data_IF_303197132652
#
_entry.id   IF_303197132652
#
_cell.length_a   1.000
_cell.length_b   1.000
_cell.length_c   1.000
_cell.angle_alpha   90.00
_cell.angle_beta   90.00
_cell.angle_gamma   90.00
#
_symmetry.space_group_name_H-M   'P 1'
#
loop_
_entity.id
_entity.type
_entity.pdbx_description
1 polymer ?
#
# COMPACT_ATOMS: atom_id res chain seq x y z
N UNK A 1 4.25 5.57 -29.08
CA UNK A 1 3.52 3.56 -29.10
C UNK A 1 4.18 3.15 -27.89
N UNK A 2 4.08 2.06 -27.76
CA UNK A 2 4.44 1.05 -26.29
C UNK A 2 3.89 -0.49 -26.45
N UNK A 3 5.00 -1.01 -26.67
CA UNK A 3 5.14 -2.52 -26.82
C UNK A 3 4.78 -3.21 -25.38
N UNK A 4 4.05 -4.07 -25.61
CA UNK A 4 4.49 -4.89 -23.76
C UNK A 4 3.90 -6.55 -24.53
N UNK A 5 4.71 -6.89 -24.01
CA UNK A 5 4.75 -9.09 -23.71
C UNK A 5 4.34 -8.77 -22.49
N UNK A 6 3.64 -10.00 -22.00
CA UNK A 6 3.10 -10.56 -20.36
C UNK A 6 3.76 -12.33 -20.69
N UNK A 7 4.00 -12.80 -19.12
CA UNK A 7 4.79 -14.05 -19.21
C UNK A 7 3.77 -15.03 -19.59
N UNK A 8 2.44 -15.10 -20.30
CA UNK A 8 1.96 -15.96 -20.69
C UNK A 8 2.08 -16.21 -22.14
N UNK A 9 2.58 -14.76 -22.57
CA UNK A 9 2.96 -15.17 -24.39
C UNK A 9 1.73 -13.81 -24.90
N UNK A 10 1.38 -13.13 -24.48
CA UNK A 10 0.46 -12.41 -24.54
C UNK A 10 1.14 -10.60 -25.36
N UNK A 11 1.03 -10.80 -26.46
CA UNK A 11 1.89 -9.22 -27.06
C UNK A 11 0.99 -8.57 -27.63
N UNK A 12 0.77 -7.21 -27.05
CA UNK A 12 0.37 -6.14 -27.24
C UNK A 12 1.34 -4.59 -27.78
N UNK A 13 0.49 -3.94 -28.27
CA UNK A 13 1.00 -2.19 -28.90
C UNK A 13 -0.50 -1.83 -28.12
N UNK A 14 0.43 -1.06 -28.19
CA UNK A 14 -0.87 0.24 -27.24
C UNK A 14 -0.56 2.25 -27.72
N UNK A 15 -0.91 2.79 -26.78
CA UNK A 15 -0.61 3.91 -26.87
C UNK A 15 -0.14 4.33 -25.77
N UNK A 16 1.08 5.31 -25.95
CA UNK A 16 2.22 5.59 -24.17
C UNK A 16 1.26 7.29 -24.36
N UNK A 17 1.48 7.40 -23.53
CA UNK A 17 0.92 9.00 -22.94
C UNK A 17 1.71 9.23 -21.41
N UNK A 18 2.57 8.45 -21.00
CA UNK A 18 3.59 8.67 -19.78
C UNK A 18 4.87 9.02 -20.35
N UNK A 19 5.55 8.30 -19.27
CA UNK A 19 7.43 8.09 -19.39
C UNK A 19 7.61 7.44 -20.40
N UNK A 20 9.05 7.82 -21.20
CA UNK A 20 9.20 6.91 -22.27
C UNK A 20 10.48 5.73 -21.61
N UNK A 21 10.98 4.48 -22.56
CA UNK A 21 11.85 3.73 -21.55
C UNK A 21 11.14 2.37 -21.59
N UNK A 22 11.73 1.60 -20.42
CA UNK A 22 11.26 0.02 -21.04
C UNK A 22 11.16 -0.13 -19.02
N UNK A 23 10.29 -0.96 -19.06
CA UNK A 23 9.78 -1.13 -17.49
C UNK A 23 9.66 -2.72 -17.38
N UNK A 24 10.13 -2.83 -16.38
CA UNK A 24 9.45 -4.36 -16.12
C UNK A 24 8.65 -4.37 -14.55
N UNK A 25 8.05 -5.39 -14.10
CA UNK A 25 6.68 -5.48 -13.32
C UNK A 25 5.91 -6.37 -13.02
N UNK A 26 5.23 -6.49 -12.41
CA UNK A 26 3.68 -7.59 -12.14
C UNK A 26 2.65 -6.83 -12.39
N UNK A 27 2.42 -7.22 -13.17
CA UNK A 27 0.35 -6.91 -14.02
C UNK A 27 -0.39 -7.16 -12.58
N UNK A 28 -0.78 -5.91 -12.05
CA UNK A 28 -2.45 -6.12 -11.00
C UNK A 28 -3.29 -5.40 -11.68
N UNK A 29 -3.93 -5.21 -11.21
CA UNK A 29 -5.80 -4.01 -11.28
C UNK A 29 -6.27 -3.51 -10.16
N UNK A 30 -6.60 -2.69 -10.65
CA UNK A 30 -7.33 -2.06 -9.31
C UNK A 30 -8.92 -1.86 -10.07
N UNK A 31 -9.95 -1.90 -9.18
CA UNK A 31 -11.15 -1.83 -9.09
C UNK A 31 -11.89 -0.15 -9.05
N UNK A 32 -10.71 0.57 -8.54
CA UNK A 32 -11.11 2.10 -7.57
C UNK A 32 -11.79 2.86 -9.09
N UNK A 33 -12.64 3.52 -9.04
CA UNK A 33 -13.43 4.27 -10.21
C UNK A 33 -12.51 5.85 -10.21
N UNK A 34 -12.13 6.39 -8.58
CA UNK A 34 -11.46 7.62 -8.55
C UNK A 34 -10.24 6.91 -8.06
N UNK A 35 -9.72 8.22 -7.60
CA UNK A 35 -7.90 8.29 -6.83
C UNK A 35 -6.86 7.17 -7.90
N UNK A 36 -6.93 7.70 -8.84
CA UNK A 36 -5.90 6.66 -9.57
C UNK A 36 -4.68 7.43 -9.39
N UNK A 37 -4.75 8.72 -8.63
CA UNK A 37 -3.07 9.63 -8.46
C UNK A 37 -2.60 8.32 -6.99
N UNK A 38 -3.26 8.77 -6.08
CA UNK A 38 -2.95 8.16 -4.97
C UNK A 38 -2.73 6.46 -4.94
N UNK A 39 -3.68 5.75 -5.79
CA UNK A 39 -2.56 4.70 -5.80
C UNK A 39 -1.48 4.82 -6.76
N UNK A 40 -1.14 5.69 -8.10
CA UNK A 40 0.37 6.04 -8.48
C UNK A 40 1.53 5.66 -7.77
N UNK A 41 1.08 6.50 -6.74
CA UNK A 41 2.02 6.87 -5.75
C UNK A 41 1.94 6.53 -4.57
N UNK A 42 1.06 5.02 -3.97
CA UNK A 42 1.12 4.13 -3.24
C UNK A 42 2.47 3.55 -2.97
N UNK A 43 3.45 3.48 -2.32
CA UNK A 43 4.53 2.55 -2.37
C UNK A 43 4.17 1.06 -2.36
N UNK A 44 3.19 0.52 -1.78
CA UNK A 44 3.04 -0.54 -2.01
C UNK A 44 3.08 -1.11 -3.39
N UNK A 45 2.93 -0.57 -4.61
CA UNK A 45 2.79 -0.89 -6.22
C UNK A 45 4.17 -0.79 -6.62
N UNK A 46 5.03 -0.51 -6.20
CA UNK A 46 6.35 -0.55 -6.28
C UNK A 46 6.92 -1.65 -7.00
N UNK A 47 7.60 -1.93 -8.20
CA UNK A 47 7.69 -2.95 -9.00
C UNK A 47 6.20 -3.42 -9.57
N UNK A 48 5.29 -2.77 -9.85
CA UNK A 48 4.25 -3.27 -10.20
C UNK A 48 3.57 -2.12 -11.43
N UNK A 49 2.58 -3.17 -12.44
CA UNK A 49 1.97 -2.08 -13.50
C UNK A 49 0.33 -2.08 -12.84
N UNK A 50 -0.20 -1.58 -12.62
CA UNK A 50 -1.69 -1.10 -12.73
C UNK A 50 -2.66 -1.18 -13.86
N UNK A 51 -3.32 -1.84 -14.11
CA UNK A 51 -4.72 -2.25 -14.67
C UNK A 51 -5.82 -1.12 -14.50
N UNK A 52 -5.84 -0.26 -14.75
CA UNK A 52 -7.78 0.22 -14.27
C UNK A 52 -8.41 -0.26 -14.92
N UNK A 53 -9.49 -0.65 -13.86
CA UNK A 53 -10.81 -1.21 -14.44
C UNK A 53 -11.89 0.27 -14.87
N UNK A 54 -11.64 1.48 -14.41
CA UNK A 54 -12.28 2.59 -14.71
C UNK A 54 -12.05 3.00 -16.15
N UNK A 55 -12.79 3.47 -16.44
CA UNK A 55 -12.34 3.17 -18.40
C UNK A 55 -11.83 4.29 -18.83
N UNK A 56 -12.46 5.50 -17.94
CA UNK A 56 -11.32 6.97 -18.27
C UNK A 56 -11.04 7.28 -17.08
N UNK A 57 -9.34 7.66 -17.29
CA UNK A 57 -8.53 7.85 -16.59
C UNK A 57 -8.04 9.21 -17.26
N UNK A 58 -7.59 10.00 -15.99
CA UNK A 58 -6.90 11.85 -16.10
C UNK A 58 -7.79 12.14 -15.84
N UNK A 59 -9.23 12.35 -16.14
CA UNK A 59 -10.78 13.25 -15.94
C UNK A 59 -10.37 14.86 -14.79
N UNK A 60 -9.67 14.21 -13.88
CA UNK A 60 -9.54 15.22 -12.85
C UNK A 60 -8.29 16.02 -12.91
N UNK A 61 -6.74 15.29 -13.50
CA UNK A 61 -5.85 15.92 -14.14
C UNK A 61 -4.71 15.20 -12.46
N UNK A 62 -4.04 15.99 -11.88
CA UNK A 62 -3.34 15.63 -10.92
C UNK A 62 -2.59 17.01 -10.69
N UNK A 63 -2.58 17.12 -8.92
CA UNK A 63 -1.90 17.45 -8.15
C UNK A 63 -1.02 17.09 -6.99
N UNK A 64 -0.16 18.05 -6.35
CA UNK A 64 0.79 17.88 -5.34
C UNK A 64 -0.13 17.30 -3.99
N UNK A 65 -1.02 17.13 -3.85
CA UNK A 65 -2.05 16.75 -2.47
C UNK A 65 -2.21 15.78 -2.28
N UNK A 66 -2.59 15.22 -3.71
CA UNK A 66 -3.33 13.65 -3.98
C UNK A 66 -1.89 12.44 -3.87
N UNK A 67 -0.53 12.44 -3.79
CA UNK A 67 0.01 12.11 -3.63
C UNK A 67 0.47 10.94 -2.13
N UNK A 68 0.21 9.97 -2.02
CA UNK A 68 0.98 9.21 -0.92
C UNK A 68 1.95 8.69 -0.25
N UNK A 69 2.84 9.28 -1.88
CA UNK A 69 4.58 8.97 -1.37
C UNK A 69 5.10 9.79 -2.48
N UNK A 70 6.67 9.72 -2.24
CA UNK A 70 7.52 10.37 -3.52
C UNK A 70 7.17 9.01 -4.60
N UNK A 71 7.31 7.54 -4.11
CA UNK A 71 7.88 6.55 -4.88
C UNK A 71 6.23 6.65 -5.75
N UNK A 72 5.96 5.34 -6.77
CA UNK A 72 5.23 5.34 -7.70
C UNK A 72 5.42 3.56 -7.97
N UNK A 73 4.44 3.58 -8.98
CA UNK A 73 4.15 2.32 -9.94
C UNK A 73 5.37 2.26 -10.87
N UNK A 74 5.38 1.08 -11.62
CA UNK A 74 6.14 1.13 -12.26
C UNK A 74 5.47 1.39 -14.24
N UNK A 75 4.45 1.39 -13.59
CA UNK A 75 3.33 1.76 -14.77
C UNK A 75 1.86 1.84 -14.60
N UNK A 76 0.93 2.29 -15.62
CA UNK A 76 -0.14 2.45 -15.51
C UNK A 76 -0.83 2.06 -17.32
N UNK A 77 -2.20 0.78 -16.87
CA UNK A 77 -2.77 0.75 -18.61
C UNK A 77 -4.39 1.43 -17.74
N UNK A 78 -4.80 2.09 -18.90
CA UNK A 78 -6.06 2.71 -19.18
C UNK A 78 -6.23 2.39 -20.46
N UNK A 79 -8.22 1.98 -20.36
CA UNK A 79 -9.12 1.90 -21.40
C UNK A 79 -9.01 3.24 -22.23
N UNK A 80 -9.28 4.26 -22.09
CA UNK A 80 -8.79 5.84 -22.42
C UNK A 80 -8.40 6.65 -21.31
N UNK A 81 -7.17 7.39 -21.98
CA UNK A 81 -6.85 8.33 -21.01
C UNK A 81 -7.01 9.96 -21.63
N UNK A 82 -7.74 10.28 -20.81
CA UNK A 82 -8.16 12.14 -21.27
C UNK A 82 -6.96 13.39 -21.08
N UNK A 83 -6.41 13.64 -21.87
CA UNK A 83 -5.77 14.92 -22.10
C UNK A 83 -6.27 15.76 -21.37
N UNK A 84 -7.13 16.44 -21.43
CA UNK A 84 -8.31 17.32 -21.23
C UNK A 84 -8.65 16.80 -19.61
N UNK A 85 -8.31 17.56 -18.74
CA UNK A 85 -8.69 16.93 -17.16
C UNK A 85 -9.99 18.66 -16.93
N UNK A 86 -10.78 18.49 -15.97
CA UNK A 86 -11.46 19.81 -15.70
C UNK A 86 -11.96 19.47 -14.11
N UNK A 87 -10.81 20.00 -13.34
CA UNK A 87 -10.91 20.03 -11.51
C UNK A 87 -10.39 21.21 -11.52
N UNK A 88 -10.81 22.26 -9.96
CA UNK A 88 -10.47 23.22 -9.17
C UNK A 88 -9.35 22.97 -8.65
N UNK A 89 -8.99 21.25 -8.04
CA UNK A 89 -7.58 21.43 -7.44
C UNK A 89 -6.16 20.91 -8.61
N UNK A 90 -6.72 21.09 -9.83
CA UNK A 90 -5.77 20.11 -10.81
C UNK A 90 -4.51 21.59 -10.91
N UNK A 91 -3.26 20.91 -10.67
CA UNK A 91 -2.39 21.56 -11.10
C UNK A 91 -1.65 21.36 -12.69
N UNK A 92 -1.98 20.21 -13.18
CA UNK A 92 -1.34 19.64 -14.56
C UNK A 92 -2.35 17.88 -15.01
N UNK A 93 -1.51 17.98 -16.13
CA UNK A 93 -2.06 16.66 -16.60
C UNK A 93 -1.85 15.24 -16.29
N UNK A 94 -2.37 14.15 -16.27
CA UNK A 94 -1.76 12.88 -15.52
C UNK A 94 -0.22 12.54 -16.62
N UNK A 95 -0.60 12.90 -17.47
CA UNK A 95 0.39 12.70 -18.74
C UNK A 95 1.81 13.41 -18.29
N UNK A 96 1.85 14.90 -17.55
CA UNK A 96 2.78 15.27 -17.36
C UNK A 96 3.85 15.05 -16.03
N UNK A 97 2.49 14.56 -15.30
CA UNK A 97 2.49 14.01 -13.79
C UNK A 97 3.52 12.75 -13.72
N UNK A 98 2.99 11.25 -14.92
CA UNK A 98 3.49 10.28 -14.93
C UNK A 98 5.50 10.50 -15.53
N UNK A 99 5.34 11.61 -16.37
CA UNK A 99 6.29 11.38 -16.83
C UNK A 99 7.52 12.48 -16.04
N UNK A 100 7.48 13.14 -15.44
CA UNK A 100 8.26 13.72 -14.41
C UNK A 100 8.47 12.88 -12.86
N UNK A 101 7.51 11.80 -13.16
CA UNK A 101 8.46 10.66 -12.29
C UNK A 101 8.35 9.51 -12.67
N UNK A 102 8.65 9.30 -13.88
CA UNK A 102 9.60 8.04 -15.00
C UNK A 102 8.34 7.09 -14.64
N UNK A 103 7.13 7.47 -14.84
CA UNK A 103 6.26 6.26 -14.96
C UNK A 103 5.77 6.01 -15.95
N UNK A 104 5.45 4.66 -16.78
CA UNK A 104 5.02 4.33 -18.08
C UNK A 104 3.25 4.76 -17.89
N UNK A 105 2.56 5.26 -19.06
CA UNK A 105 1.33 5.74 -18.98
C UNK A 105 1.19 4.89 -20.81
N UNK A 106 0.09 3.63 -20.59
CA UNK A 106 -0.40 3.33 -21.52
C UNK A 106 -1.83 3.39 -21.67
N UNK A 107 -2.37 3.72 -22.76
CA UNK A 107 -4.08 3.48 -23.25
C UNK A 107 -4.39 2.83 -24.51
N UNK A 108 -5.74 2.80 -24.76
CA UNK A 108 -5.79 2.15 -25.77
C UNK A 108 -6.22 0.62 -25.81
N UNK A 109 -5.52 -0.02 -24.31
CA UNK A 109 -5.93 -1.35 -24.44
C UNK A 109 -7.46 -2.06 -24.10
N UNK A 110 -7.79 -2.90 -24.39
CA UNK A 110 -8.47 -3.30 -23.51
C UNK A 110 -8.66 -4.27 -22.23
N UNK A 111 -9.17 -2.94 -20.95
CA UNK A 111 -8.83 -3.32 -19.75
C UNK A 111 -9.59 -4.28 -19.00
N UNK A 112 -10.54 -4.76 -19.90
CA UNK A 112 -11.68 -5.21 -19.37
C UNK A 112 -11.09 -7.16 -19.53
N UNK A 113 -10.31 -7.07 -20.73
CA UNK A 113 -9.86 -8.59 -21.38
C UNK A 113 -8.75 -8.49 -20.41
N UNK A 114 -7.81 -7.84 -20.26
CA UNK A 114 -6.69 -7.82 -19.41
C UNK A 114 -6.76 -8.10 -17.81
N UNK A 115 -7.90 -7.91 -17.84
CA UNK A 115 -8.26 -7.87 -16.05
C UNK A 115 -9.03 -9.79 -15.85
N UNK A 116 -9.80 -10.26 -17.41
CA UNK A 116 -10.26 -11.27 -16.91
C UNK A 116 -8.91 -12.64 -17.35
N UNK A 117 -7.72 -11.93 -18.07
CA UNK A 117 -6.80 -12.67 -17.97
C UNK A 117 -6.03 -12.72 -16.69
N UNK A 118 -6.17 -11.71 -16.05
CA UNK A 118 -5.56 -11.82 -14.52
C UNK A 118 -6.38 -12.93 -13.18
N UNK A 119 -7.43 -12.43 -13.60
CA UNK A 119 -8.25 -13.00 -12.41
C UNK A 119 -8.56 -14.57 -13.30
N UNK A 120 -8.17 -15.26 -14.38
CA UNK A 120 -7.84 -16.48 -14.70
C UNK A 120 -6.47 -17.17 -14.33
N UNK A 121 -5.55 -16.43 -14.53
CA UNK A 121 -4.19 -16.71 -14.56
C UNK A 121 -3.17 -16.46 -13.05
N UNK A 122 -4.03 -15.53 -12.16
CA UNK A 122 -3.51 -14.74 -10.97
C UNK A 122 -2.55 -13.49 -12.22
N UNK A 123 -1.60 -12.90 -11.11
CA UNK A 123 -1.07 -12.10 -11.55
C UNK A 123 0.57 -12.50 -12.09
N UNK A 124 0.77 -11.70 -13.57
CA UNK A 124 2.01 -11.74 -14.53
C UNK A 124 2.59 -11.06 -14.36
N UNK A 125 3.83 -11.32 -14.83
CA UNK A 125 5.05 -10.04 -15.12
C UNK A 125 4.89 -9.85 -16.29
N UNK A 126 5.22 -8.66 -16.40
CA UNK A 126 5.18 -8.11 -17.52
C UNK A 126 5.92 -7.12 -17.84
N UNK A 127 6.52 -6.96 -19.25
CA UNK A 127 7.82 -6.05 -19.74
C UNK A 127 6.80 -5.21 -20.78
N UNK A 128 7.17 -3.32 -20.55
CA UNK A 128 6.39 -2.71 -21.56
C UNK A 128 7.50 -1.86 -22.11
N UNK A 129 7.99 -1.47 -23.50
CA UNK A 129 8.92 -0.28 -23.89
C UNK A 129 8.14 0.24 -24.48
N UNK A 130 8.74 1.83 -24.80
CA UNK A 130 8.67 2.74 -25.67
C UNK A 130 9.65 2.28 -26.97
N UNK A 131 10.64 1.90 -26.60
CA UNK A 131 12.09 1.92 -27.23
C UNK A 131 11.56 0.53 -28.17
N UNK A 132 11.48 -0.58 -27.35
CA UNK A 132 11.98 -1.95 -28.10
C UNK A 132 10.67 -2.24 -28.42
N UNK A 133 10.56 -3.19 -29.50
CA UNK A 133 8.89 -3.48 -30.45
C UNK A 133 9.02 -4.45 -30.64
N UNK A 134 10.12 -5.44 -30.90
CA UNK A 134 10.56 -6.58 -31.30
C UNK A 134 10.13 -7.29 -29.49
N UNK A 135 8.63 -8.65 -30.32
CA UNK A 135 8.50 -9.35 -29.64
C UNK A 135 9.52 -10.32 -28.68
N UNK A 136 10.20 -10.92 -29.61
CA UNK A 136 11.43 -11.79 -29.17
C UNK A 136 12.07 -10.80 -27.97
N UNK A 137 12.56 -10.19 -28.28
CA UNK A 137 13.71 -9.25 -27.07
C UNK A 137 13.25 -8.76 -26.14
N UNK A 138 11.70 -8.49 -26.38
CA UNK A 138 11.06 -8.20 -25.06
C UNK A 138 10.49 -9.70 -24.32
N UNK A 139 10.64 -10.23 -24.84
CA UNK A 139 10.32 -12.07 -23.99
C UNK A 139 11.63 -12.11 -23.48
N UNK A 140 12.82 -12.34 -23.66
CA UNK A 140 14.06 -12.23 -23.07
C UNK A 140 14.47 -11.67 -22.35
N UNK A 141 13.84 -10.06 -22.22
CA UNK A 141 13.88 -9.06 -21.09
C UNK A 141 13.15 -9.82 -20.05
N UNK A 142 11.82 -9.73 -20.34
CA UNK A 142 11.12 -10.60 -18.90
C UNK A 142 11.47 -11.62 -18.60
N UNK A 143 12.01 -12.95 -19.51
CA UNK A 143 12.47 -14.05 -18.65
C UNK A 143 14.04 -13.97 -17.93
N UNK A 144 14.66 -12.81 -18.19
CA UNK A 144 15.92 -12.59 -17.45
C UNK A 144 15.50 -11.71 -16.02
N UNK A 145 14.71 -10.92 -15.90
CA UNK A 145 14.24 -10.26 -14.96
C UNK A 145 13.74 -11.14 -13.72
N UNK A 146 14.26 -10.67 -12.64
CA UNK A 146 13.73 -11.31 -11.12
C UNK A 146 11.99 -10.64 -11.00
N UNK A 147 12.11 -12.37 -10.21
CA UNK A 147 10.11 -11.65 -10.25
C UNK A 147 10.09 -10.53 -8.75
N UNK A 148 9.07 -10.24 -8.56
CA UNK A 148 8.74 -8.88 -7.66
C UNK A 148 8.85 -9.58 -6.01
N UNK A 149 8.46 -11.20 -5.95
CA UNK A 149 8.54 -11.64 -4.75
C UNK A 149 10.27 -11.59 -3.99
N UNK A 150 10.92 -11.41 -4.93
CA UNK A 150 12.70 -11.79 -5.30
C UNK A 150 13.29 -10.49 -4.55
N UNK A 151 12.55 -9.31 -4.88
CA UNK A 151 13.28 -8.10 -4.72
C UNK A 151 13.18 -7.33 -3.80
N UNK A 152 13.87 -6.67 -3.62
CA UNK A 152 14.17 -6.10 -1.70
C UNK A 152 13.39 -4.96 -2.45
N UNK A 153 12.35 -4.77 -2.25
CA UNK A 153 11.39 -3.47 -2.56
C UNK A 153 11.54 -2.40 -1.34
N UNK A 154 10.88 -3.14 -0.22
CA UNK A 154 10.90 -2.20 1.23
C UNK A 154 12.62 -1.28 1.25
N UNK A 155 13.44 -2.02 1.14
CA UNK A 155 14.44 -1.21 1.24
C UNK A 155 14.53 -0.24 0.08
N UNK A 156 13.81 -0.25 -0.48
CA UNK A 156 13.51 0.81 -1.85
C UNK A 156 12.87 2.00 -1.45
N UNK A 157 12.00 1.84 -0.74
CA UNK A 157 11.09 2.98 -0.08
C UNK A 157 10.71 3.08 1.09
N UNK A 158 11.64 2.66 2.11
CA UNK A 158 11.55 3.17 3.45
C UNK A 158 12.39 4.85 3.21
N UNK A 159 12.34 5.13 4.33
CA UNK A 159 12.95 6.36 4.91
C UNK A 159 14.44 6.03 5.18
N UNK A 160 15.64 6.57 4.59
CA UNK A 160 17.14 6.53 4.70
C UNK A 160 17.61 6.83 6.58
N UNK A 161 16.54 8.02 7.25
CA UNK A 161 16.90 8.29 8.84
C UNK A 161 15.40 8.80 9.70
N UNK A 162 15.80 8.72 10.58
CA UNK A 162 14.40 9.50 11.27
C UNK A 162 14.02 10.55 11.02
N UNK A 163 12.60 10.75 11.11
CA UNK A 163 11.83 12.16 10.25
C UNK A 163 10.76 11.88 11.08
N UNK A 164 10.08 13.03 11.39
CA UNK A 164 8.99 13.53 11.89
C UNK A 164 7.67 14.14 10.68
N UNK A 165 6.69 13.14 10.92
CA UNK A 165 5.30 13.70 10.23
C UNK A 165 5.06 14.88 10.54
N UNK A 166 4.56 15.73 9.93
CA UNK A 166 4.46 17.30 10.30
C UNK A 166 2.58 18.07 9.98
N UNK A 167 2.14 16.71 9.34
CA UNK A 167 0.68 17.54 8.91
C UNK A 167 -0.36 16.22 9.41
N UNK A 168 -1.61 16.53 9.71
CA UNK A 168 -2.94 15.69 10.19
C UNK A 168 -3.68 15.23 8.71
N UNK A 169 -4.97 15.32 8.85
CA UNK A 169 -5.77 15.32 7.63
C UNK A 169 -5.78 16.46 6.92
N UNK A 170 -6.60 15.88 5.40
CA UNK A 170 -6.58 17.24 4.81
C UNK A 170 -7.93 17.72 4.95
N UNK A 171 -7.98 19.25 4.49
CA UNK A 171 -9.24 19.92 5.44
C UNK A 171 -10.06 20.00 3.76
N UNK A 172 -11.39 20.04 3.54
CA UNK A 172 -11.66 20.65 2.33
C UNK A 172 -12.24 21.92 2.32
N UNK A 173 -11.81 22.74 3.71
CA UNK A 173 -12.22 24.25 3.59
C UNK A 173 -11.35 24.86 2.97
N UNK A 174 -10.00 24.91 3.58
CA UNK A 174 -8.92 25.20 2.98
C UNK A 174 -8.22 24.61 1.89
N UNK A 175 -8.50 23.40 1.39
CA UNK A 175 -8.59 22.75 0.45
C UNK A 175 -6.57 22.39 0.51
N UNK A 176 -6.25 21.93 2.21
CA UNK A 176 -5.02 22.04 2.59
C UNK A 176 -4.91 21.23 3.92
N UNK A 177 -3.97 20.45 3.86
CA UNK A 177 -3.60 19.49 5.03
C UNK A 177 -3.61 20.48 6.61
N UNK A 178 -3.71 19.75 8.03
CA UNK A 178 -4.11 20.81 8.89
C UNK A 178 -2.61 20.48 9.09
N UNK A 179 -1.98 21.38 9.58
CA UNK A 179 -0.71 21.54 10.13
C UNK A 179 -0.70 20.50 11.67
N UNK A 180 0.24 19.98 12.23
CA UNK A 180 0.75 19.54 13.41
C UNK A 180 0.29 20.35 14.74
N UNK A 181 -0.21 20.04 15.28
CA UNK A 181 0.17 20.87 16.75
C UNK A 181 1.01 20.63 17.71
N UNK A 182 2.19 21.41 17.42
CA UNK A 182 3.30 20.97 18.17
C UNK A 182 3.76 21.78 19.66
N UNK A 183 2.55 22.49 19.86
CA UNK A 183 2.74 23.17 21.13
C UNK A 183 1.76 22.08 21.87
N UNK A 184 1.10 21.13 21.98
CA UNK A 184 0.34 20.45 22.98
C UNK A 184 0.97 19.52 23.13
N UNK A 185 1.31 18.57 24.02
CA UNK A 185 2.07 16.98 24.49
C UNK A 185 1.05 16.28 23.83
N UNK A 186 2.25 15.52 22.73
CA UNK A 186 1.06 14.26 22.28
C UNK A 186 2.62 13.08 22.74
N UNK A 187 1.58 11.86 22.75
CA UNK A 187 1.91 10.64 22.83
C UNK A 187 2.83 10.16 21.59
N UNK A 188 4.08 9.73 21.37
CA UNK A 188 4.82 9.70 20.63
C UNK A 188 4.50 8.33 20.07
N UNK A 189 4.44 7.73 18.64
CA UNK A 189 4.61 6.68 18.49
C UNK A 189 5.75 6.14 17.12
N UNK A 190 6.24 5.33 17.40
CA UNK A 190 7.53 4.72 16.44
C UNK A 190 7.02 4.21 15.05
N UNK A 191 6.93 5.03 14.10
CA UNK A 191 6.35 4.37 12.79
C UNK A 191 7.45 3.64 12.09
N UNK A 192 7.43 2.28 11.65
CA UNK A 192 8.52 1.44 11.10
C UNK A 192 8.07 1.54 9.50
N UNK A 193 8.90 2.15 9.04
CA UNK A 193 8.96 2.49 7.44
C UNK A 193 9.09 1.54 6.49
N UNK A 194 7.95 0.85 6.10
CA UNK A 194 8.00 -0.83 5.18
C UNK A 194 7.70 0.51 3.90
N UNK A 195 7.68 1.71 3.78
CA UNK A 195 6.61 2.39 2.36
C UNK A 195 5.13 2.64 2.70
N UNK A 196 5.47 3.36 3.92
CA UNK A 196 4.39 4.06 4.25
C UNK A 196 4.01 4.95 3.69
N UNK A 197 2.14 5.29 3.42
CA UNK A 197 1.48 5.69 2.68
C UNK A 197 1.27 7.32 3.75
N UNK A 198 1.70 8.66 2.89
CA UNK A 198 1.31 9.83 3.84
C UNK A 198 0.07 9.79 4.46
N UNK A 199 -1.04 9.50 4.05
CA UNK A 199 -2.23 9.70 4.47
C UNK A 199 -2.35 8.33 6.38
N UNK A 200 -1.69 7.37 6.42
CA UNK A 200 -1.22 6.53 7.46
C UNK A 200 -0.69 7.71 8.30
N UNK A 201 0.12 8.42 8.12
CA UNK A 201 0.54 9.58 9.10
C UNK A 201 -0.49 10.51 9.57
N UNK A 202 -1.04 10.96 8.28
CA UNK A 202 -1.88 12.18 8.66
C UNK A 202 -2.93 11.66 9.82
N UNK A 203 -3.57 10.48 9.30
CA UNK A 203 -4.76 9.88 10.37
C UNK A 203 -4.15 9.31 12.00
N UNK A 204 -2.86 9.47 11.93
CA UNK A 204 -2.22 8.84 13.24
C UNK A 204 -1.87 10.13 13.82
N UNK A 205 -1.76 11.61 13.35
CA UNK A 205 -1.70 12.56 13.90
C UNK A 205 -3.15 13.40 14.11
N UNK A 206 -4.05 13.41 13.21
CA UNK A 206 -5.48 13.11 13.36
C UNK A 206 -6.17 12.76 15.12
N UNK A 207 -5.59 11.68 15.13
CA UNK A 207 -6.12 10.94 16.77
C UNK A 207 -5.01 11.37 17.87
N UNK A 208 -4.68 12.41 17.61
CA UNK A 208 -3.23 13.01 18.52
C UNK A 208 -2.23 12.57 18.67
N UNK A 209 -1.31 11.50 18.07
CA UNK A 209 -0.36 10.82 17.77
C UNK A 209 0.77 11.23 17.01
N UNK A 210 1.80 12.07 17.72
CA UNK A 210 3.21 12.35 16.78
C UNK A 210 3.72 11.09 16.27
N UNK A 211 3.62 11.01 14.87
CA UNK A 211 4.33 10.03 14.14
C UNK A 211 6.08 10.39 14.19
N UNK A 212 6.60 9.69 14.49
CA UNK A 212 8.17 9.41 14.58
C UNK A 212 8.60 8.20 13.60
N UNK A 213 9.15 8.40 12.43
CA UNK A 213 9.34 7.51 11.44
C UNK A 213 10.59 6.89 11.33
N UNK A 214 10.34 5.63 11.56
CA UNK A 214 12.20 5.00 11.43
C UNK A 214 12.05 4.29 10.10
N UNK A 215 13.54 4.08 9.74
CA UNK A 215 13.67 2.97 8.81
C UNK A 215 13.60 1.69 8.80
N UNK A 216 12.99 1.25 7.96
CA UNK A 216 12.82 -0.35 8.19
C UNK A 216 13.68 -1.59 8.59
N UNK A 217 15.09 -0.80 8.91
CA UNK A 217 15.87 -1.75 9.41
C UNK A 217 16.44 -1.78 10.63
N UNK A 218 15.20 -0.88 11.05
CA UNK A 218 16.19 -0.08 12.58
C UNK A 218 15.71 -1.31 14.28
N UNK A 219 16.79 -1.13 14.60
CA UNK A 219 17.25 -2.19 15.39
C UNK A 219 15.66 -2.23 16.69
N UNK A 220 15.07 -3.69 16.95
CA UNK A 220 14.51 -3.84 18.01
C UNK A 220 14.95 -3.22 19.40
N UNK A 221 16.08 -3.25 19.91
CA UNK A 221 16.70 -2.60 20.93
C UNK A 221 16.76 -1.49 21.03
N UNK A 222 16.80 -0.49 19.85
CA UNK A 222 16.49 0.98 20.20
C UNK A 222 15.50 1.29 20.34
N UNK A 223 14.15 0.86 19.77
CA UNK A 223 12.61 1.09 20.28
C UNK A 223 12.51 0.26 21.59
N UNK A 224 12.96 -0.80 21.95
CA UNK A 224 12.44 -1.01 23.44
C UNK A 224 13.06 0.12 24.53
N UNK A 225 14.25 0.33 24.10
CA UNK A 225 15.04 1.57 25.05
C UNK A 225 14.35 2.85 24.55
N UNK A 226 13.76 2.84 23.48
CA UNK A 226 13.40 4.63 23.80
C UNK A 226 11.90 4.32 24.24
N UNK A 227 11.06 2.85 24.36
CA UNK A 227 9.48 2.87 25.20
C UNK A 227 10.21 2.46 26.31
N UNK A 228 10.94 1.97 27.07
CA UNK A 228 11.60 1.78 28.42
C UNK A 228 11.21 3.45 29.04
N UNK A 229 12.00 4.21 28.47
CA UNK A 229 12.53 5.75 28.67
C UNK A 229 11.26 6.60 28.23
N UNK A 230 9.84 5.95 27.86
CA UNK A 230 8.52 6.58 27.80
C UNK A 230 8.77 7.65 26.34
N UNK A 231 10.05 7.59 25.73
CA UNK A 231 10.35 8.63 24.71
C UNK A 231 8.68 8.15 23.87
N UNK A 232 8.61 6.54 23.78
CA UNK A 232 7.84 6.63 22.86
C UNK A 232 6.50 5.71 23.67
N UNK A 233 5.24 5.87 22.97
CA UNK A 233 3.98 5.08 23.81
C UNK A 233 3.88 3.40 22.90
N UNK A 234 4.33 3.50 22.10
CA UNK A 234 3.99 2.11 20.79
C UNK A 234 4.55 2.33 19.17
N UNK A 235 4.58 1.26 19.06
CA UNK A 235 4.87 1.08 18.07
C UNK A 235 3.63 0.53 16.38
N UNK A 236 4.07 1.34 15.36
CA UNK A 236 3.11 1.46 14.62
C UNK A 236 3.58 0.51 12.79
N UNK A 237 3.35 -0.51 12.64
CA UNK A 237 4.00 -0.74 11.60
C UNK A 237 2.86 -1.05 9.99
N UNK A 238 4.04 -0.08 8.99
CA UNK A 238 3.39 0.63 7.83
C UNK A 238 2.90 -0.17 6.73
N UNK A 239 2.18 -0.31 5.58
CA UNK A 239 1.92 -0.84 4.39
C UNK A 239 3.61 -0.93 3.98
N UNK A 240 3.54 -1.41 2.77
CA UNK A 240 4.28 -1.61 2.07
C UNK A 240 4.50 -2.79 0.54
N UNK A 241 5.63 -2.92 -0.10
CA UNK A 241 5.67 -4.12 -1.05
C UNK A 241 6.47 -4.61 -1.41
N UNK A 242 6.02 -5.90 -2.23
CA UNK A 242 6.99 -7.06 -1.62
C UNK A 242 6.09 -8.37 -1.15
N UNK A 243 6.90 -9.24 -1.28
CA UNK A 243 6.94 -10.65 -0.86
C UNK A 243 7.26 -10.33 1.28
N UNK A 244 6.28 -10.80 2.06
CA UNK A 244 6.89 -9.98 3.63
C UNK A 244 7.21 -11.49 4.31
N UNK A 245 7.35 -12.60 3.29
CA UNK A 245 8.41 -13.62 3.86
C UNK A 245 10.13 -13.27 3.47
N UNK A 246 10.07 -12.35 2.28
CA UNK A 246 11.60 -12.04 2.31
C UNK A 246 12.06 -10.91 3.48
N UNK A 247 11.49 -10.51 3.99
CA UNK A 247 11.62 -9.36 4.95
C UNK A 247 11.86 -10.25 6.61
N UNK A 248 13.22 -10.96 6.56
CA UNK A 248 13.88 -11.91 7.58
C UNK A 248 14.14 -10.92 8.68
N UNK A 249 14.88 -9.87 8.66
CA UNK A 249 15.56 -9.35 9.56
C UNK A 249 14.54 -8.66 10.22
N UNK A 250 13.95 -8.01 9.87
CA UNK A 250 12.52 -7.00 9.61
C UNK A 250 11.52 -7.86 10.90
N UNK A 251 11.64 -9.30 10.50
CA UNK A 251 10.66 -9.61 11.08
C UNK A 251 11.08 -10.96 12.33
N UNK A 252 12.73 -10.48 12.59
CA UNK A 252 13.22 -11.25 13.72
C UNK A 252 13.09 -9.80 14.71
N UNK A 253 13.51 -8.92 13.79
CA UNK A 253 13.50 -7.07 14.81
C UNK A 253 11.86 -7.27 15.33
N UNK A 254 10.51 -7.57 15.08
CA UNK A 254 9.27 -7.22 15.47
C UNK A 254 8.98 -8.43 16.17
N UNK A 255 9.41 -9.84 16.19
CA UNK A 255 9.71 -10.61 16.98
C UNK A 255 9.91 -10.29 18.58
N UNK A 256 10.81 -9.61 18.65
CA UNK A 256 11.60 -9.40 20.36
C UNK A 256 10.80 -7.56 20.37
N UNK A 257 9.84 -6.87 19.31
CA UNK A 257 9.32 -6.05 19.57
C UNK A 257 8.20 -6.11 20.62
N UNK A 258 7.33 -7.91 20.00
CA UNK A 258 6.37 -8.58 20.13
C UNK A 258 6.97 -9.22 21.53
N UNK A 259 7.67 -9.53 22.05
CA UNK A 259 8.73 -10.57 23.73
C UNK A 259 8.54 -9.45 24.20
N UNK A 260 8.89 -8.30 23.94
CA UNK A 260 8.99 -6.67 24.83
C UNK A 260 7.78 -6.39 25.38
N UNK A 261 6.10 -6.84 25.21
CA UNK A 261 5.05 -6.07 25.15
C UNK A 261 4.83 -4.87 24.71
N UNK A 262 5.40 -4.21 23.81
CA UNK A 262 5.21 -2.99 23.04
C UNK A 262 4.21 -2.98 22.72
N UNK A 263 3.08 -2.00 22.99
CA UNK A 263 1.44 -1.51 22.21
C UNK A 263 2.40 -1.55 20.53
N UNK A 264 1.28 -2.36 19.98
CA UNK A 264 1.46 -2.12 18.46
C UNK A 264 0.14 -1.85 17.46
N UNK A 265 0.26 -1.43 16.61
CA UNK A 265 -0.71 -1.27 15.03
C UNK A 265 0.05 -1.85 13.82
N UNK A 266 -0.30 -2.38 13.47
CA UNK A 266 0.01 -3.10 11.88
C UNK A 266 -1.55 -3.20 10.78
N UNK A 267 -1.03 -2.62 9.35
CA UNK A 267 -1.88 -2.28 8.68
C UNK A 267 -0.63 -2.76 7.01
N UNK A 268 -1.78 -3.81 6.32
CA UNK A 268 -1.65 -4.23 5.49
C UNK A 268 0.31 -5.67 5.81
N UNK A 269 1.05 -4.91 5.23
CA UNK A 269 2.13 -5.13 5.03
C UNK A 269 2.43 -5.83 6.72
N UNK A 270 2.42 -4.57 7.83
CA UNK A 270 2.89 -4.86 8.95
C UNK A 270 1.25 -6.02 9.58
N UNK A 271 0.45 -6.16 9.36
CA UNK A 271 -0.42 -6.89 9.30
C UNK A 271 -0.05 -8.37 9.42
N UNK A 272 0.75 -8.58 7.91
CA UNK A 272 1.97 -9.39 7.65
C UNK A 272 2.65 -10.14 8.63
N UNK A 273 3.54 -9.21 8.82
CA UNK A 273 4.84 -9.06 9.57
C UNK A 273 4.57 -9.70 11.21
N UNK A 274 3.23 -9.39 11.47
CA UNK A 274 3.07 -9.45 13.09
C UNK A 274 3.23 -10.95 12.93
N UNK A 275 2.18 -11.54 11.68
CA UNK A 275 1.83 -12.94 11.86
C UNK A 275 2.70 -14.09 11.83
N UNK A 276 3.83 -13.65 10.56
CA UNK A 276 4.85 -14.33 10.54
C UNK A 276 5.76 -13.98 11.74
N UNK A 277 5.78 -13.38 12.44
CA UNK A 277 7.04 -12.99 13.04
C UNK A 277 6.23 -13.88 14.85
N UNK A 278 5.62 -14.51 14.69
CA UNK A 278 4.20 -15.39 16.34
C UNK A 278 4.19 -16.83 15.48
N UNK A 279 4.91 -16.54 13.85
CA UNK A 279 5.34 -18.22 13.40
C UNK A 279 4.55 -18.59 12.50
N UNK A 280 3.14 -17.80 11.71
CA UNK A 280 1.70 -18.08 11.23
C UNK A 280 2.60 -17.37 9.66
N UNK A 281 2.74 -18.49 8.44
CA UNK A 281 3.23 -17.73 7.56
C UNK A 281 2.24 -17.43 6.66
N UNK A 282 2.26 -16.32 5.68
CA UNK A 282 1.16 -15.84 4.93
C UNK A 282 0.95 -16.74 3.30
N UNK A 283 0.41 -16.82 2.95
CA UNK A 283 -0.18 -17.61 1.49
C UNK A 283 -0.42 -16.15 0.81
N UNK A 284 0.09 -16.57 -0.56
CA UNK A 284 -0.24 -15.80 -1.90
C UNK A 284 -1.70 -16.20 -1.98
N UNK A 285 -2.22 -15.22 -2.76
CA UNK A 285 -3.91 -14.95 -3.41
C UNK A 285 -3.55 -14.97 -4.85
N UNK A 286 -4.13 -15.23 -4.93
CA UNK A 286 -4.30 -15.91 -6.84
C UNK A 286 -3.73 -14.44 -7.74
N UNK A 287 -4.94 -13.51 -7.26
CA UNK A 287 -4.32 -12.08 -7.64
C UNK A 287 -4.56 -10.61 -6.85
N UNK A 288 -4.71 -10.83 -5.56
CA UNK A 288 -5.11 -10.05 -4.17
C UNK A 288 -6.40 -9.14 -4.66
N UNK A 289 -6.14 -8.37 -3.13
CA UNK A 289 -7.45 -7.62 -3.33
C UNK A 289 -6.60 -6.13 -3.98
N UNK A 290 -7.32 -5.35 -4.75
CA UNK A 290 -6.92 -4.57 -4.94
C UNK A 290 -8.08 -3.30 -5.56
N UNK A 291 -8.69 -2.22 -4.44
CA UNK A 291 -9.77 -1.47 -5.07
C UNK A 291 -9.91 -0.83 -3.46
N UNK A 292 -11.49 -0.16 -4.05
CA UNK A 292 -11.81 1.33 -3.29
C UNK A 292 -13.26 0.21 -2.60
N UNK A 293 -13.87 -0.77 -2.58
CA UNK A 293 -15.02 -1.73 -2.67
C UNK A 293 -15.27 -2.72 -2.02
N UNK A 294 -14.73 -3.23 -1.41
CA UNK A 294 -14.06 -4.63 -0.36
C UNK A 294 -15.22 -4.70 0.44
N UNK A 295 -16.12 -4.97 0.46
CA UNK A 295 -16.51 -5.44 2.06
C UNK A 295 -15.96 -6.28 2.85
N UNK A 296 -16.42 -5.58 4.08
CA UNK A 296 -15.61 -6.36 5.55
C UNK A 296 -15.97 -6.37 6.17
N UNK A 297 -16.79 -7.54 6.90
CA UNK A 297 -17.55 -7.41 8.35
C UNK A 297 -16.36 -7.43 9.46
N UNK A 298 -17.06 -6.92 9.78
CA UNK A 298 -16.35 -6.57 11.52
C UNK A 298 -17.37 -7.81 12.60
N UNK A 299 -16.61 -8.77 13.14
CA UNK A 299 -16.75 -9.72 13.61
C UNK A 299 -17.71 -9.38 15.13
N UNK A 300 -16.93 -8.37 15.66
CA UNK A 300 -16.98 -8.16 17.14
C UNK A 300 -18.43 -7.75 16.75
N UNK A 301 -18.68 -6.14 16.34
CA UNK A 301 -19.90 -5.16 16.11
C UNK A 301 -21.21 -5.91 14.85
N UNK A 302 -20.49 -6.98 14.22
CA UNK A 302 -21.62 -7.38 13.21
C UNK A 302 -21.54 -6.58 12.31
N UNK A 303 -20.88 -5.48 12.01
CA UNK A 303 -20.99 -4.18 10.97
C UNK A 303 -20.55 -5.10 9.86
N UNK A 304 -20.76 -3.98 8.18
CA UNK A 304 -20.20 -4.54 7.25
C UNK A 304 -19.77 -3.07 6.33
N UNK A 305 -18.37 -2.67 6.66
CA UNK A 305 -17.60 -1.67 6.06
C UNK A 305 -16.94 -1.78 4.58
N UNK A 306 -17.29 -0.94 4.26
CA UNK A 306 -16.69 -0.66 2.48
C UNK A 306 -15.77 -0.32 2.87
N UNK A 307 -14.38 -0.87 2.32
CA UNK A 307 -12.93 -0.74 2.68
C UNK A 307 -11.70 -0.75 1.28
N UNK A 308 -10.73 0.05 1.05
CA UNK A 308 -9.87 0.25 0.68
C UNK A 308 -8.77 -0.73 0.79
N UNK A 309 -8.29 -1.51 -0.29
CA UNK A 309 -7.54 -3.01 -0.34
C UNK A 309 -6.69 -2.73 -1.23
N UNK A 310 -5.38 -3.49 -1.01
CA UNK A 310 -4.10 -3.19 -1.64
C UNK A 310 -3.21 -4.23 -1.17
N UNK A 311 -3.27 -5.56 -1.84
CA UNK A 311 -2.58 -6.81 -1.31
C UNK A 311 -2.79 -7.80 -2.00
N UNK A 312 -1.35 -8.59 -2.21
CA UNK A 312 -1.51 -9.77 -2.83
C UNK A 312 -0.95 -11.08 -1.52
N UNK A 313 -0.95 -11.14 -0.20
CA UNK A 313 -0.94 -11.96 0.74
C UNK A 313 -2.10 -11.21 1.33
N UNK A 314 -2.26 -13.34 2.39
CA UNK A 314 -3.37 -12.84 3.25
C UNK A 314 -2.04 -13.66 4.59
N UNK A 315 -2.81 -13.75 5.62
CA UNK A 315 -2.38 -14.34 6.95
C UNK A 315 -3.64 -15.77 6.83
N UNK A 316 -2.77 -16.96 7.68
CA UNK A 316 -3.73 -18.12 7.43
C UNK A 316 -4.51 -18.22 9.12
N UNK A 317 -5.63 -18.88 8.82
CA UNK A 317 -6.73 -19.06 9.42
C UNK A 317 -6.48 -19.94 10.99
N UNK A 318 -4.91 -20.67 11.18
CA UNK A 318 -4.54 -21.11 12.15
C UNK A 318 -4.22 -19.65 13.12
N UNK A 319 -3.85 -18.69 12.88
CA UNK A 319 -3.60 -17.33 13.46
C UNK A 319 -4.78 -17.41 14.94
N UNK A 320 -5.73 -17.78 14.72
CA UNK A 320 -6.86 -18.09 15.42
C UNK A 320 -6.15 -18.69 16.89
N UNK A 321 -5.21 -19.63 17.03
CA UNK A 321 -4.27 -19.84 17.91
C UNK A 321 -4.39 -19.17 19.18
N UNK A 322 -3.62 -18.12 18.49
CA UNK A 322 -2.86 -16.91 19.14
C UNK A 322 -3.41 -15.69 19.41
N UNK A 323 -4.49 -15.34 18.30
CA UNK A 323 -5.04 -13.89 17.88
C UNK A 323 -6.95 -14.17 17.75
N UNK A 324 -7.99 -12.97 18.23
CA UNK A 324 -8.82 -13.15 17.93
C UNK A 324 -9.38 -12.71 16.14
N UNK A 325 -9.65 -13.05 15.50
CA UNK A 325 -10.08 -12.95 14.04
C UNK A 325 -11.33 -11.45 14.41
N UNK A 326 -10.92 -10.33 13.94
CA UNK A 326 -11.81 -9.50 14.36
C UNK A 326 -12.93 -9.12 12.69
N UNK A 327 -12.04 -8.94 11.79
CA UNK A 327 -12.09 -8.88 10.39
C UNK A 327 -12.25 -10.25 9.57
N UNK A 328 -13.44 -10.18 8.44
CA UNK A 328 -13.32 -10.70 7.69
C UNK A 328 -14.09 -10.41 6.11
N UNK A 329 -13.30 -10.49 4.76
CA UNK A 329 -13.89 -9.90 3.37
C UNK A 329 -14.48 -11.10 3.23
N UNK A 330 -15.65 -10.46 2.82
CA UNK A 330 -17.02 -10.71 2.28
C UNK A 330 -16.85 -11.71 0.69
N UNK A 331 -15.95 -11.36 -0.12
CA UNK A 331 -15.38 -11.55 -0.72
C UNK A 331 -15.08 -12.97 -1.22
N UNK A 332 -14.50 -13.38 -0.29
CA UNK A 332 -13.79 -14.48 -0.11
C UNK A 332 -13.30 -15.31 1.14
N UNK A 333 -14.07 -14.88 1.77
CA UNK A 333 -14.13 -15.07 3.33
C UNK A 333 -12.42 -14.90 3.70
N UNK A 334 -11.42 -14.57 3.24
CA UNK A 334 -9.57 -14.19 4.07
C UNK A 334 -10.35 -13.42 5.03
N UNK A 335 -9.18 -13.41 6.18
CA UNK A 335 -8.62 -12.84 7.47
C UNK A 335 -8.24 -11.01 7.03
N UNK A 336 -8.73 -10.50 7.36
CA UNK A 336 -8.66 -9.17 7.07
C UNK A 336 -8.47 -8.46 8.48
N UNK A 337 -8.40 -8.66 9.70
CA UNK A 337 -7.87 -7.99 10.89
C UNK A 337 -8.13 -9.05 11.56
N UNK A 338 -7.07 -8.67 12.86
CA UNK A 338 -6.97 -9.64 13.94
C UNK A 338 -6.82 -8.84 15.33
N UNK A 339 -6.81 -9.21 16.37
CA UNK A 339 -6.57 -8.81 17.95
C UNK A 339 -5.46 -9.67 18.45
N UNK A 340 -4.35 -9.69 18.98
CA UNK A 340 -3.62 -10.75 19.40
C UNK A 340 -4.07 -11.00 21.22
N UNK A 341 -4.21 -12.18 21.80
CA UNK A 341 -4.62 -12.40 22.73
C UNK A 341 -4.16 -12.23 24.14
N UNK A 342 -2.67 -12.09 24.03
CA UNK A 342 -1.51 -12.44 24.94
C UNK A 342 -0.29 -10.92 25.03
N UNK A 343 -0.82 -9.87 23.54
CA UNK A 343 -0.23 -8.77 23.21
C UNK A 343 -1.09 -7.49 23.20
N UNK A 344 -0.46 -6.40 23.41
CA UNK A 344 -1.21 -5.44 22.85
C UNK A 344 -1.45 -5.17 21.82
N UNK A 345 -1.47 -6.11 20.98
CA UNK A 345 -1.12 -5.45 19.04
C UNK A 345 -2.64 -5.48 18.63
N UNK A 346 -3.22 -5.08 17.92
CA UNK A 346 -4.20 -5.25 16.91
C UNK A 346 -3.19 -5.24 15.50
N UNK A 347 -4.22 -5.56 14.66
CA UNK A 347 -4.00 -5.59 13.16
C UNK A 347 -4.54 -5.75 12.00
N UNK A 348 -4.84 -5.02 10.42
CA UNK A 348 -5.58 -5.03 9.85
C UNK A 348 -4.70 -5.11 8.53
N UNK A 349 -5.48 -5.78 7.41
CA UNK A 349 -5.00 -6.12 6.55
C UNK A 349 -5.30 -5.40 5.15
N UNK A 350 -6.43 -4.85 5.05
CA UNK A 350 -7.01 -3.48 4.44
C UNK A 350 -6.61 -1.97 5.00
N UNK A 351 -6.57 -1.17 4.32
CA UNK A 351 -6.28 0.50 4.40
C UNK A 351 -7.07 1.40 5.13
N UNK A 352 -7.48 1.24 6.45
CA UNK A 352 -8.10 2.22 6.96
C UNK A 352 -7.93 3.68 7.00
N UNK A 353 -6.74 3.77 6.42
CA UNK A 353 -6.58 5.45 6.21
C UNK A 353 -7.07 5.64 4.68
N UNK A 354 -7.66 4.20 3.44
CA UNK A 354 -8.15 4.92 2.60
C UNK A 354 -6.74 5.26 1.75
N UNK A 355 -7.39 6.81 1.08
CA UNK A 355 -6.88 7.54 0.03
C UNK A 355 -5.76 6.81 -1.29
N UNK A 356 -6.67 6.06 -2.09
CA UNK A 356 -8.18 6.17 -2.19
C UNK A 356 -9.03 5.21 -1.35
N UNK A 357 -10.07 5.77 -1.32
CA UNK A 357 -11.48 5.06 -0.56
C UNK A 357 -12.48 5.41 0.02
N UNK A 358 -12.93 4.82 1.04
CA UNK A 358 -14.26 5.04 1.59
C UNK A 358 -13.70 4.96 3.49
N UNK A 359 -14.21 5.92 4.09
CA UNK A 359 -13.71 6.23 5.49
C UNK A 359 -14.42 5.20 6.79
N UNK A 360 -15.18 4.54 6.37
CA UNK A 360 -15.71 3.34 6.94
C UNK A 360 -15.12 2.69 8.19
N UNK A 361 -13.84 2.24 7.88
CA UNK A 361 -12.63 1.62 8.63
C UNK A 361 -11.83 2.50 9.67
N UNK A 362 -11.59 4.07 9.23
CA UNK A 362 -10.96 5.02 10.08
C UNK A 362 -11.04 4.98 11.61
N UNK A 363 -12.10 4.12 12.38
CA UNK A 363 -11.98 4.34 13.80
C UNK A 363 -11.08 3.72 14.52
N UNK A 364 -10.45 2.61 13.75
CA UNK A 364 -9.28 1.53 14.16
C UNK A 364 -8.28 2.41 14.71
N UNK A 365 -8.11 3.71 14.00
CA UNK A 365 -7.20 4.43 14.69
C UNK A 365 -7.00 5.03 15.96
N UNK A 366 -8.22 5.09 16.39
CA UNK A 366 -8.43 5.48 17.41
C UNK A 366 -8.74 3.99 18.71
N UNK A 367 -9.17 3.43 17.82
CA UNK A 367 -9.29 1.93 18.71
C UNK A 367 -7.23 1.84 19.26
N UNK A 368 -6.45 2.06 18.51
CA UNK A 368 -5.23 2.27 18.44
C UNK A 368 -4.91 3.24 19.96
N UNK A 369 -5.41 4.58 19.90
CA UNK A 369 -5.10 5.45 20.81
C UNK A 369 -5.40 4.76 22.01
N UNK A 370 -6.58 4.03 22.33
CA UNK A 370 -7.71 3.25 23.30
C UNK A 370 -6.41 2.15 23.67
N UNK A 371 -5.75 1.37 22.97
CA UNK A 371 -4.86 0.14 23.32
C UNK A 371 -3.55 1.02 23.96
N UNK A 372 -3.12 2.17 23.90
CA UNK A 372 -2.16 2.94 24.44
C UNK A 372 -2.80 3.23 25.83
N UNK A 373 -3.77 3.83 26.40
CA UNK A 373 -4.08 3.94 27.37
C UNK A 373 -3.76 2.81 28.94
N UNK A 374 -3.86 2.04 28.02
CA UNK A 374 -4.23 0.02 29.22
C UNK A 374 -2.95 0.03 29.79
N UNK A 375 -1.36 0.74 29.55
CA UNK A 375 -0.40 0.81 30.28
C UNK A 375 0.17 2.37 30.20
#
# INVERSE_FOLDING_TARGET
MVSLYLENGLFLQAQSFGASGTQVGELVFNTSMSGYQEVISDPSYKGQFVVFSMPEIGVVGANPKDDESFFSCAGVLARHYNEFFSNSRADSSLSLYLKKRGVLGISGVDTRSLIKTLRHHGCLMMVASTIEHDRNKLEEVLKNAPRISHSPLVSSVSTPKIITHQHATFDFNTLDYKPFDEKTPHKIIAVLDFGAKGNILNELQNVGLKALIYPHHTKASDLIKAYEKKEISGIFLSNGPGDPLSLRQEIGEIKRLIDAKIPMFGICLGHQLLSIAQGYPTYKLKFGHHGSNHPVKNLETNAVEITAQNHNYCVPEEIEEIATITHRNLFDNTIEGVRYKNAPIISVQHHPESSPGPKESHYIFKEFVELLKDF
#
